data_IF_380203041294
#
_entry.id   IF_380203041294
#
_cell.length_a   1.000
_cell.length_b   1.000
_cell.length_c   1.000
_cell.angle_alpha   90.00
_cell.angle_beta   90.00
_cell.angle_gamma   90.00
#
_symmetry.space_group_name_H-M   'P 1'
#
loop_
_entity.id
_entity.type
_entity.pdbx_description
1 polymer ?
#
# COMPACT_ATOMS: atom_id res chain seq x y z
N UNK A 1 11.49 -0.23 -50.67
CA UNK A 1 12.60 -0.86 -49.65
C UNK A 1 12.73 0.14 -48.49
N UNK A 2 11.79 0.57 -47.92
CA UNK A 2 11.38 1.78 -47.02
C UNK A 2 10.33 1.34 -45.96
N UNK A 3 9.82 -0.37 -46.32
CA UNK A 3 9.16 -0.57 -45.33
C UNK A 3 9.93 -1.37 -44.20
N UNK A 4 10.90 -1.05 -43.88
CA UNK A 4 11.70 -2.11 -42.77
C UNK A 4 12.35 -1.33 -41.72
N UNK A 5 12.08 0.39 -41.99
CA UNK A 5 12.96 0.94 -40.75
C UNK A 5 11.90 1.54 -39.66
N UNK A 6 10.55 0.99 -39.83
CA UNK A 6 9.61 2.02 -38.91
C UNK A 6 9.52 0.92 -37.96
N UNK A 7 10.00 -0.29 -37.63
CA UNK A 7 9.54 -1.23 -36.94
C UNK A 7 10.80 -1.55 -35.43
N UNK A 8 11.90 -0.02 -35.62
CA UNK A 8 12.73 -0.79 -34.45
C UNK A 8 12.81 0.54 -34.01
N UNK A 9 11.71 1.58 -34.06
CA UNK A 9 11.78 2.41 -33.39
C UNK A 9 10.91 2.30 -32.45
N UNK A 10 9.44 1.00 -32.60
CA UNK A 10 8.34 1.28 -31.61
C UNK A 10 9.22 0.43 -30.08
N UNK A 11 10.20 -0.21 -30.30
CA UNK A 11 11.08 -1.11 -29.06
C UNK A 11 11.77 -0.41 -27.94
N UNK A 12 11.98 0.56 -28.05
CA UNK A 12 12.96 1.76 -27.21
C UNK A 12 12.52 2.99 -26.31
N UNK A 13 11.00 2.50 -26.03
CA UNK A 13 10.26 3.16 -25.13
C UNK A 13 10.97 2.69 -23.47
N UNK A 14 12.04 3.33 -23.02
CA UNK A 14 12.38 2.58 -21.65
C UNK A 14 11.51 3.28 -21.44
N UNK A 15 10.40 2.90 -20.56
CA UNK A 15 9.55 3.12 -19.66
C UNK A 15 10.55 3.77 -18.14
N UNK A 16 10.70 5.07 -18.17
CA UNK A 16 11.59 5.62 -17.01
C UNK A 16 10.86 5.60 -15.90
N UNK A 17 11.29 4.73 -14.94
CA UNK A 17 10.53 4.49 -13.73
C UNK A 17 10.65 5.47 -12.91
N UNK A 18 9.23 6.16 -12.62
CA UNK A 18 8.79 7.71 -11.81
C UNK A 18 9.08 7.12 -10.38
N UNK A 19 10.03 8.32 -9.87
CA UNK A 19 10.86 8.06 -8.86
C UNK A 19 9.81 8.96 -7.46
N UNK A 20 8.63 8.17 -7.09
CA UNK A 20 7.55 8.47 -6.70
C UNK A 20 8.05 8.32 -5.24
N UNK A 21 8.86 8.36 -4.43
CA UNK A 21 9.75 9.41 -3.53
C UNK A 21 9.52 10.39 -3.32
N UNK A 22 10.61 10.70 -4.55
CA UNK A 22 10.29 12.65 -4.93
C UNK A 22 9.13 12.97 -5.00
N UNK A 23 8.11 12.86 -5.76
CA UNK A 23 6.84 13.36 -6.23
C UNK A 23 6.58 13.69 -4.18
N UNK A 24 6.33 12.15 -3.43
CA UNK A 24 6.02 12.50 -2.29
C UNK A 24 6.16 13.82 -1.97
N UNK A 25 7.97 13.88 -1.55
CA UNK A 25 8.39 15.44 -1.15
C UNK A 25 8.18 16.43 -1.55
N UNK A 26 8.11 16.79 -2.95
CA UNK A 26 7.10 17.48 -3.71
C UNK A 26 6.21 18.19 -3.24
N UNK A 27 5.56 16.71 -2.89
CA UNK A 27 4.06 17.08 -2.58
C UNK A 27 3.98 17.85 -1.14
N UNK A 28 4.95 17.52 0.07
CA UNK A 28 4.89 17.73 1.42
C UNK A 28 5.26 19.21 1.16
N UNK A 29 6.15 19.71 0.32
CA UNK A 29 6.95 20.96 -0.02
C UNK A 29 5.80 22.21 -0.23
N UNK A 30 4.68 21.76 -0.68
CA UNK A 30 3.44 22.34 -1.35
C UNK A 30 2.41 22.90 -0.34
N UNK A 31 2.06 22.27 1.06
CA UNK A 31 1.06 21.72 2.09
C UNK A 31 1.57 23.20 2.59
N UNK A 32 0.66 24.06 2.69
CA UNK A 32 0.03 25.02 3.44
C UNK A 32 -0.33 25.04 4.91
N UNK A 33 0.21 23.59 6.08
CA UNK A 33 0.30 23.34 7.00
C UNK A 33 -0.15 21.78 7.15
N UNK A 34 -0.66 21.19 8.20
CA UNK A 34 -0.81 19.96 8.47
C UNK A 34 -2.39 19.51 7.21
N UNK A 35 -2.42 18.97 6.83
CA UNK A 35 -3.45 17.96 6.08
C UNK A 35 -3.95 16.82 6.62
N UNK A 36 -4.96 16.26 6.66
CA UNK A 36 -5.66 14.94 6.98
C UNK A 36 -5.47 13.79 5.84
N UNK A 37 -4.79 12.87 6.37
CA UNK A 37 -4.38 12.04 5.51
C UNK A 37 -4.53 10.66 6.28
N UNK A 38 -5.48 9.71 4.98
CA UNK A 38 -5.89 8.03 5.50
C UNK A 38 -4.96 7.37 5.02
N UNK A 39 -4.82 6.28 5.78
CA UNK A 39 -3.21 5.34 5.50
C UNK A 39 -4.12 4.34 5.53
N UNK A 40 -3.76 3.20 4.39
CA UNK A 40 -4.38 2.09 4.79
C UNK A 40 -2.91 1.22 4.70
N UNK A 41 -3.02 0.19 5.97
CA UNK A 41 -1.98 -0.73 6.29
C UNK A 41 -2.18 -1.47 6.62
N UNK A 42 -1.06 -2.21 5.39
CA UNK A 42 -1.05 -3.61 5.56
C UNK A 42 -0.90 -4.59 6.65
N UNK A 43 0.04 -3.84 7.43
CA UNK A 43 0.27 -5.06 8.49
C UNK A 43 0.89 -3.86 9.81
N UNK A 44 0.93 -4.04 10.92
CA UNK A 44 2.12 -3.32 11.77
C UNK A 44 3.31 -2.87 11.17
N UNK A 45 4.40 -3.80 11.32
CA UNK A 45 5.27 -3.72 10.36
C UNK A 45 5.51 -2.60 9.59
N UNK A 46 4.98 -3.01 8.82
CA UNK A 46 5.14 -2.23 7.42
C UNK A 46 4.49 -0.26 7.85
N UNK A 47 3.87 -0.63 8.48
CA UNK A 47 3.24 1.04 8.82
C UNK A 47 3.73 1.70 9.43
N UNK A 48 5.06 0.92 10.63
CA UNK A 48 6.02 2.31 11.59
C UNK A 48 7.10 2.80 10.86
N UNK A 49 7.34 2.75 9.58
CA UNK A 49 8.13 3.70 9.01
C UNK A 49 7.25 4.66 8.11
N UNK A 50 6.40 4.55 7.83
CA UNK A 50 5.44 5.34 7.29
C UNK A 50 4.65 5.92 7.68
N UNK A 51 4.11 5.76 9.03
CA UNK A 51 3.95 6.66 10.33
C UNK A 51 5.17 7.68 10.64
N UNK A 52 6.10 7.16 10.81
CA UNK A 52 7.39 8.16 11.30
C UNK A 52 7.66 8.91 10.09
N UNK A 53 7.73 8.54 9.10
CA UNK A 53 7.63 9.88 7.85
C UNK A 53 6.40 11.10 7.75
N UNK A 54 5.20 10.29 7.68
CA UNK A 54 3.94 11.40 7.59
C UNK A 54 3.83 11.87 8.80
N UNK A 55 3.76 11.41 9.95
CA UNK A 55 3.32 12.32 10.94
C UNK A 55 3.62 13.24 11.08
N UNK A 56 4.96 13.97 10.74
CA UNK A 56 5.83 15.16 10.90
C UNK A 56 5.07 16.54 9.99
N UNK A 57 4.40 15.48 8.54
CA UNK A 57 3.61 16.35 7.87
C UNK A 57 2.06 16.55 7.86
N UNK A 58 1.75 15.08 8.37
CA UNK A 58 -0.07 15.20 8.16
C UNK A 58 -0.23 14.64 9.40
N UNK A 59 -1.83 14.57 9.70
CA UNK A 59 -2.35 14.56 10.45
C UNK A 59 -3.01 12.85 10.11
N UNK A 60 -2.55 11.68 10.74
CA UNK A 60 -2.56 10.22 9.80
C UNK A 60 -3.49 9.85 11.07
N UNK A 61 -4.63 9.48 10.31
CA UNK A 61 -5.66 8.15 10.45
C UNK A 61 -5.30 6.86 9.62
N UNK A 62 -5.05 5.64 10.35
CA UNK A 62 -5.03 4.25 9.82
C UNK A 62 -5.85 3.59 9.65
N UNK A 63 -6.24 3.14 8.59
CA UNK A 63 -7.82 2.19 8.40
C UNK A 63 -6.84 0.90 7.94
N UNK A 64 -7.65 -0.32 8.52
CA UNK A 64 -6.94 -1.60 8.35
C UNK A 64 -7.83 -2.50 7.57
N UNK A 65 -7.67 -2.40 6.49
CA UNK A 65 -8.99 -3.24 5.77
C UNK A 65 -8.03 -3.97 5.00
N UNK A 66 -7.53 -5.93 5.06
CA UNK A 66 -6.96 -6.32 4.25
C UNK A 66 -7.86 -7.80 3.98
N UNK A 67 -8.82 -7.84 3.41
CA UNK A 67 -9.40 -9.30 3.19
C UNK A 67 -8.66 -10.29 2.82
N UNK A 68 -7.46 -9.97 2.22
CA UNK A 68 -6.67 -10.56 1.31
C UNK A 68 -6.06 -11.57 2.55
N UNK A 69 -5.49 -11.27 3.52
CA UNK A 69 -4.94 -12.23 4.66
C UNK A 69 -5.76 -13.29 5.06
N UNK A 70 -5.37 -14.61 5.30
CA UNK A 70 -5.95 -15.63 5.80
C UNK A 70 -4.81 -16.74 6.50
N UNK A 71 -5.37 -17.55 7.05
CA UNK A 71 -6.64 -17.86 8.24
C UNK A 71 -7.21 -16.46 9.19
N UNK A 72 -8.26 -16.21 9.12
CA UNK A 72 -8.73 -15.49 10.01
C UNK A 72 -8.10 -14.58 11.35
N UNK A 73 -6.84 -16.21 11.95
CA UNK A 73 -6.55 -15.72 13.03
C UNK A 73 -5.28 -15.12 12.94
N UNK A 74 -4.34 -15.61 11.35
CA UNK A 74 -3.57 -14.57 10.97
C UNK A 74 -3.84 -13.10 10.83
N UNK A 75 -4.82 -13.13 10.17
CA UNK A 75 -5.65 -11.71 10.14
C UNK A 75 -5.63 -10.73 11.16
N UNK A 76 -6.47 -11.43 12.58
CA UNK A 76 -6.48 -10.62 13.81
C UNK A 76 -5.12 -10.65 14.60
N UNK A 77 -4.32 -11.74 14.43
CA UNK A 77 -2.93 -11.54 14.88
C UNK A 77 -1.94 -10.38 14.38
N UNK A 78 -2.30 -9.69 12.80
CA UNK A 78 -1.68 -8.69 12.15
C UNK A 78 -2.45 -7.66 12.83
N UNK A 79 -3.74 -7.74 13.18
CA UNK A 79 -4.36 -6.40 12.98
C UNK A 79 -3.73 -5.76 14.81
N UNK A 80 -3.39 -7.04 15.89
CA UNK A 80 -3.13 -6.37 17.58
C UNK A 80 -2.10 -5.89 17.17
N UNK A 81 -1.02 -6.53 15.96
CA UNK A 81 0.66 -5.88 15.91
C UNK A 81 0.45 -4.56 15.31
N UNK A 82 -0.56 -4.29 14.18
CA UNK A 82 -0.85 -2.83 14.33
C UNK A 82 -1.45 -1.74 15.21
N UNK A 83 -2.53 -2.29 16.17
CA UNK A 83 -2.86 -1.96 17.36
C UNK A 83 -1.76 -1.38 18.22
N UNK A 84 -0.68 -2.29 18.46
CA UNK A 84 0.85 -1.59 19.29
C UNK A 84 1.03 -0.66 18.50
N UNK A 85 1.68 -0.26 17.70
CA UNK A 85 1.89 0.49 16.40
C UNK A 85 1.19 1.82 16.60
N UNK A 86 -0.09 2.04 16.64
CA UNK A 86 -0.88 3.28 16.53
C UNK A 86 -0.86 3.68 17.90
N UNK A 87 -0.71 2.64 19.16
CA UNK A 87 -0.36 3.18 20.58
C UNK A 87 0.95 3.74 20.86
N UNK A 88 1.99 3.33 19.91
CA UNK A 88 3.21 3.85 19.95
C UNK A 88 3.12 5.40 19.80
N UNK A 89 2.24 5.19 18.56
CA UNK A 89 3.01 6.88 17.94
C UNK A 89 1.73 7.23 18.25
N UNK A 90 0.61 7.18 18.88
CA UNK A 90 -0.32 7.71 19.24
C UNK A 90 -1.29 8.48 17.77
N UNK A 91 -1.54 7.41 17.09
CA UNK A 91 -2.39 7.46 15.91
C UNK A 91 -3.53 7.20 16.02
N UNK A 92 -4.83 7.88 15.01
CA UNK A 92 -5.82 7.65 15.03
C UNK A 92 -6.29 6.17 14.26
N UNK A 93 -7.78 5.64 14.64
CA UNK A 93 -7.87 3.96 13.65
C UNK A 93 -9.15 4.23 13.15
N UNK A 94 -9.63 3.94 12.05
CA UNK A 94 -10.70 3.61 11.47
C UNK A 94 -10.73 1.97 11.29
N UNK A 95 -11.58 1.20 11.88
CA UNK A 95 -11.68 -0.19 11.62
C UNK A 95 -12.47 -0.18 10.15
N UNK A 96 -12.22 -1.48 9.51
CA UNK A 96 -13.10 -1.76 8.65
C UNK A 96 -13.02 -3.31 8.47
N UNK A 97 -14.24 -4.02 8.05
CA UNK A 97 -15.05 -4.96 7.80
C UNK A 97 -13.89 -5.68 7.16
N UNK A 98 -14.01 -7.29 7.54
CA UNK A 98 -13.36 -8.39 6.91
C UNK A 98 -13.65 -8.96 5.50
N UNK A 99 -13.64 -8.07 4.73
CA UNK A 99 -14.45 -8.79 3.11
C UNK A 99 -13.32 -9.68 2.51
N UNK A 100 -13.48 -10.65 3.42
CA UNK A 100 -12.93 -12.04 2.34
C UNK A 100 -13.50 -12.68 0.90
N UNK A 101 -14.87 -12.94 1.60
CA UNK A 101 -15.43 -13.15 0.49
C UNK A 101 -15.37 -12.86 -0.78
N UNK A 102 -15.28 -11.25 -0.75
CA UNK A 102 -15.30 -10.52 -1.73
C UNK A 102 -13.51 -11.24 -2.45
N UNK A 103 -12.60 -11.03 -1.67
CA UNK A 103 -11.28 -11.36 -2.12
C UNK A 103 -11.35 -12.31 -2.92
N UNK A 104 -11.98 -13.13 -2.55
CA UNK A 104 -11.83 -14.36 -3.03
C UNK A 104 -12.80 -14.31 -4.55
N UNK A 105 -14.36 -13.89 -4.55
CA UNK A 105 -14.67 -13.62 -5.33
C UNK A 105 -14.11 -12.82 -6.79
N UNK A 106 -13.92 -11.98 -6.37
CA UNK A 106 -12.89 -10.95 -7.60
C UNK A 106 -11.45 -12.28 -8.07
N UNK A 107 -10.61 -13.11 -6.83
CA UNK A 107 -9.30 -13.51 -7.48
C UNK A 107 -9.42 -14.74 -7.67
N UNK A 108 -10.66 -15.39 -7.71
CA UNK A 108 -10.84 -17.15 -7.89
C UNK A 108 -10.01 -17.46 -9.42
N UNK A 109 -10.29 -16.83 -10.62
CA UNK A 109 -10.35 -16.98 -11.68
C UNK A 109 -8.24 -17.03 -11.59
N UNK A 110 -7.63 -16.24 -11.21
CA UNK A 110 -6.66 -15.90 -10.26
C UNK A 110 -5.18 -16.56 -9.45
N UNK A 111 -6.12 -17.79 -9.25
CA UNK A 111 -5.28 -18.06 -7.97
C UNK A 111 -4.12 -18.79 -8.93
N UNK A 112 -3.77 -19.74 -9.45
CA UNK A 112 -2.69 -20.08 -9.65
C UNK A 112 -1.38 -18.83 -10.27
N UNK A 113 -1.84 -17.85 -10.09
CA UNK A 113 -0.82 -16.44 -10.38
C UNK A 113 0.21 -16.40 -9.47
N UNK A 114 1.21 -16.23 -9.45
CA UNK A 114 2.64 -16.09 -8.75
C UNK A 114 2.28 -14.97 -7.47
N UNK A 115 2.80 -15.07 -6.69
CA UNK A 115 2.88 -13.11 -5.73
C UNK A 115 3.62 -12.32 -7.00
N UNK A 116 3.08 -10.88 -7.00
CA UNK A 116 3.53 -10.11 -8.27
C UNK A 116 2.74 -10.44 -9.51
N UNK A 117 1.95 -11.38 -9.77
CA UNK A 117 1.20 -11.56 -11.11
C UNK A 117 -0.30 -11.05 -10.97
N UNK A 118 -1.16 -11.35 -12.07
CA UNK A 118 -2.29 -10.52 -12.02
C UNK A 118 -3.05 -10.16 -10.77
N UNK A 119 -2.81 -11.25 -9.65
CA UNK A 119 -4.00 -11.05 -8.90
C UNK A 119 -3.29 -9.83 -7.78
N UNK A 120 -2.37 -9.66 -7.74
CA UNK A 120 -1.67 -8.80 -6.96
C UNK A 120 -2.64 -7.18 -7.01
N UNK A 121 -2.74 -6.71 -8.51
CA UNK A 121 -2.92 -5.59 -8.98
C UNK A 121 -4.67 -5.68 -8.63
N UNK A 122 -5.52 -6.65 -8.27
CA UNK A 122 -6.75 -6.96 -7.98
C UNK A 122 -6.51 -6.49 -6.71
N UNK A 123 -5.96 -7.08 -6.05
CA UNK A 123 -5.83 -7.02 -4.24
C UNK A 123 -5.48 -5.54 -4.16
N UNK A 124 -4.20 -4.77 -4.58
CA UNK A 124 -4.01 -3.49 -4.43
C UNK A 124 -5.61 -2.78 -5.05
N UNK A 125 -5.74 -2.69 -5.94
CA UNK A 125 -7.20 -1.92 -6.50
C UNK A 125 -8.40 -1.92 -5.38
N UNK A 126 -8.40 -3.36 -5.26
CA UNK A 126 -10.14 -3.79 -3.64
C UNK A 126 -9.20 -2.95 -2.70
N UNK A 127 -8.25 -2.32 -2.31
CA UNK A 127 -7.49 -2.30 -0.80
C UNK A 127 -7.53 -0.49 -1.28
N UNK A 128 -7.48 -0.15 -1.97
CA UNK A 128 -7.27 1.34 -2.36
C UNK A 128 -8.22 1.67 -2.65
N UNK A 129 -9.23 0.99 -3.38
CA UNK A 129 -10.84 1.35 -3.41
C UNK A 129 -11.68 1.86 -2.00
N UNK A 130 -11.82 0.65 -1.40
CA UNK A 130 -11.91 1.25 0.08
C UNK A 130 -11.67 2.05 0.94
N UNK A 131 -9.82 2.32 0.80
CA UNK A 131 -9.20 3.62 1.25
C UNK A 131 -10.18 4.78 0.99
N UNK A 132 -10.33 5.29 -0.66
CA UNK A 132 -10.32 6.33 -0.94
C UNK A 132 -11.60 6.50 -0.83
N UNK A 133 -12.84 5.21 -0.78
CA UNK A 133 -13.94 5.64 -0.04
C UNK A 133 -14.10 5.82 0.93
N UNK A 134 -13.31 5.59 1.98
CA UNK A 134 -13.70 5.76 3.05
C UNK A 134 -13.33 7.25 3.71
N UNK A 135 -12.19 7.73 2.99
CA UNK A 135 -11.49 8.86 2.91
C UNK A 135 -12.54 9.96 2.49
N UNK A 136 -12.89 9.91 1.31
CA UNK A 136 -14.28 10.77 0.63
C UNK A 136 -15.23 11.25 2.17
N UNK A 137 -15.72 9.65 2.83
CA UNK A 137 -17.10 9.81 3.78
C UNK A 137 -16.32 10.47 4.97
N UNK A 138 -15.35 10.81 5.10
CA UNK A 138 -14.93 11.16 6.32
C UNK A 138 -14.29 12.28 5.78
N UNK A 139 -13.96 13.18 4.57
CA UNK A 139 -13.82 14.41 4.44
C UNK A 139 -12.15 14.48 4.79
N UNK A 140 -11.37 13.25 4.11
CA UNK A 140 -9.83 13.83 4.50
C UNK A 140 -8.83 14.44 3.36
N UNK A 141 -8.07 14.75 3.39
CA UNK A 141 -7.46 15.79 2.42
C UNK A 141 -6.81 14.54 1.08
N UNK A 142 -6.17 13.78 2.16
CA UNK A 142 -5.27 12.50 1.33
C UNK A 142 -5.61 11.16 1.60
N UNK A 143 -5.16 10.26 1.02
CA UNK A 143 -4.77 8.80 1.10
C UNK A 143 -3.68 8.38 0.68
N UNK A 144 -3.00 7.28 1.23
CA UNK A 144 -2.17 6.25 0.62
C UNK A 144 -1.58 4.89 1.47
N UNK A 145 -0.82 4.36 1.02
CA UNK A 145 -0.64 3.08 1.66
C UNK A 145 0.10 2.65 1.95
N UNK A 146 0.72 1.73 2.97
CA UNK A 146 1.66 1.21 3.20
C UNK A 146 2.26 0.35 2.55
N UNK A 147 1.34 -0.38 1.60
CA UNK A 147 2.26 -1.48 0.44
C UNK A 147 3.57 -1.42 -0.16
N UNK A 148 3.56 -0.08 -0.53
CA UNK A 148 4.87 0.57 -1.18
C UNK A 148 6.34 0.46 -0.57
N UNK A 149 6.35 0.07 1.32
CA UNK A 149 7.72 -0.05 2.07
C UNK A 149 7.93 -1.67 1.18
N UNK A 150 6.89 -2.58 0.82
CA UNK A 150 7.85 -4.21 0.34
C UNK A 150 8.34 -4.22 -0.72
N UNK A 151 9.86 -5.07 -0.59
CA UNK A 151 10.26 -5.17 -2.04
C UNK A 151 9.93 -5.63 -2.77
N UNK A 152 8.98 -6.67 -2.19
CA UNK A 152 8.03 -7.49 -3.36
C UNK A 152 6.99 -6.72 -4.42
N UNK A 153 6.62 -5.93 -3.61
CA UNK A 153 5.88 -5.03 -4.31
C UNK A 153 6.00 -3.98 -5.19
N UNK A 154 5.53 -3.86 -6.68
CA UNK A 154 6.09 -2.58 -7.55
C UNK A 154 4.86 -1.32 -6.99
N UNK A 155 6.07 -0.18 -6.63
CA UNK A 155 5.58 0.90 -6.26
C UNK A 155 4.94 1.55 -7.45
N UNK A 156 5.47 1.17 -8.90
CA UNK A 156 4.89 1.41 -10.19
C UNK A 156 3.63 1.45 -10.35
N UNK A 157 3.03 0.21 -10.26
CA UNK A 157 1.86 -0.31 -10.20
C UNK A 157 0.67 0.26 -9.30
N UNK A 158 1.24 0.38 -7.97
CA UNK A 158 0.35 0.80 -7.12
C UNK A 158 0.07 2.15 -7.15
N UNK A 159 1.12 3.01 -7.19
CA UNK A 159 0.92 4.12 -7.15
C UNK A 159 0.18 4.66 -8.48
N UNK A 160 0.20 4.04 -9.99
CA UNK A 160 -0.60 3.93 -11.21
C UNK A 160 -2.53 4.09 -10.42
N UNK A 161 -2.21 2.82 -9.64
CA UNK A 161 -3.86 2.14 -9.10
C UNK A 161 -4.57 3.49 -8.47
N UNK A 162 -2.84 3.66 -7.06
CA UNK A 162 -3.82 5.13 -6.26
C UNK A 162 -4.32 6.27 -6.95
N UNK A 163 -3.64 6.44 -7.97
CA UNK A 163 -4.28 7.58 -8.60
C UNK A 163 -5.51 7.71 -9.48
N UNK A 164 -5.64 6.25 -10.50
CA UNK A 164 -7.06 5.91 -10.66
C UNK A 164 -8.11 5.84 -10.15
N UNK A 165 -7.40 5.22 -8.85
CA UNK A 165 -8.69 5.04 -7.37
C UNK A 165 -8.91 7.00 -6.93
N UNK A 166 -8.03 7.64 -6.74
CA UNK A 166 -8.47 8.76 -6.21
C UNK A 166 -8.64 9.28 -7.20
N UNK A 167 -8.92 9.62 -8.33
CA UNK A 167 -9.58 10.05 -9.73
C UNK A 167 -11.39 10.14 -9.32
N UNK A 168 -11.36 8.20 -9.27
CA UNK A 168 -12.18 7.97 -9.18
C UNK A 168 -13.32 8.39 -8.24
N UNK A 169 -12.87 8.76 -6.89
CA UNK A 169 -13.71 8.94 -5.69
C UNK A 169 -13.16 10.60 -5.08
N UNK A 170 -12.65 11.58 -6.05
CA UNK A 170 -12.40 13.24 -5.95
C UNK A 170 -11.94 12.84 -4.53
N UNK A 171 -10.22 12.13 -4.14
CA UNK A 171 -9.82 12.32 -3.08
C UNK A 171 -8.24 12.16 -3.44
N UNK A 172 -7.36 13.07 -3.37
CA UNK A 172 -5.70 13.11 -3.43
C UNK A 172 -5.14 12.12 -3.01
N UNK A 173 -4.69 11.12 -4.16
CA UNK A 173 -3.34 10.01 -3.54
C UNK A 173 -2.39 11.27 -3.85
N UNK A 174 -1.69 10.40 -2.36
CA UNK A 174 -0.21 10.93 -2.30
C UNK A 174 0.57 9.78 -2.76
N UNK A 175 1.25 10.12 -4.06
CA UNK A 175 2.35 8.97 -4.08
C UNK A 175 3.22 8.78 -3.29
N UNK A 176 3.53 7.49 -3.48
CA UNK A 176 4.85 7.29 -2.04
C UNK A 176 5.81 5.98 -2.61
N UNK A 177 6.56 5.87 -2.50
CA UNK A 177 7.86 4.82 -2.42
C UNK A 177 8.76 4.72 -0.97
N UNK A 178 7.69 4.45 -0.14
CA UNK A 178 8.42 4.08 0.89
C UNK A 178 9.75 2.93 1.32
N UNK A 179 10.09 2.05 0.09
CA UNK A 179 11.68 1.78 -0.15
C UNK A 179 12.66 2.18 0.11
N UNK A 180 12.48 3.48 -0.73
CA UNK A 180 13.24 4.24 -0.71
C UNK A 180 13.86 5.33 0.44
N UNK A 181 15.41 5.79 0.59
CA UNK A 181 15.92 6.51 2.06
C UNK A 181 15.90 5.23 2.98
N UNK A 182 16.37 4.03 2.33
CA UNK A 182 16.46 2.68 4.03
C UNK A 182 15.06 2.52 4.59
N UNK A 183 14.06 2.65 3.86
CA UNK A 183 12.66 2.54 4.48
C UNK A 183 12.14 1.49 5.01
N UNK A 184 12.15 0.03 4.29
CA UNK A 184 12.67 -1.15 4.68
C UNK A 184 13.10 -1.60 5.78
N UNK A 185 14.54 -1.20 5.67
CA UNK A 185 15.74 -1.21 7.08
C UNK A 185 14.33 -1.14 8.05
N UNK A 186 14.81 0.27 8.04
CA UNK A 186 14.10 1.42 8.85
C UNK A 186 12.46 0.79 9.32
N UNK A 187 11.65 -0.30 8.54
CA UNK A 187 11.08 -1.37 9.65
C UNK A 187 11.22 -2.41 9.91
N UNK A 188 12.29 -2.51 9.98
CA UNK A 188 12.49 -3.75 10.20
C UNK A 188 13.54 -3.45 11.73
N UNK A 189 13.76 -2.42 11.74
CA UNK A 189 14.71 -1.62 13.40
C UNK A 189 13.94 -1.06 13.64
N UNK A 190 12.58 -0.89 13.60
CA UNK A 190 10.78 -0.56 14.40
C UNK A 190 9.97 -1.71 14.62
N UNK A 191 10.28 -2.57 13.92
CA UNK A 191 9.54 -4.18 14.25
C UNK A 191 10.63 -4.53 15.60
N UNK A 192 11.69 -4.60 15.61
CA UNK A 192 12.51 -5.55 16.56
C UNK A 192 12.20 -4.26 18.06
N UNK A 193 12.72 -2.80 17.79
CA UNK A 193 12.85 -2.11 18.97
C UNK A 193 11.16 -2.06 19.59
N UNK A 194 9.71 -2.58 18.87
CA UNK A 194 8.50 -2.62 19.11
C UNK A 194 7.96 -4.18 19.69
N UNK A 195 9.21 -4.97 19.68
CA UNK A 195 8.41 -6.28 19.59
C UNK A 195 7.69 -7.09 18.74
N UNK A 196 7.48 -6.26 17.25
CA UNK A 196 6.05 -6.76 16.60
C UNK A 196 6.69 -8.06 16.15
N UNK A 197 5.50 -9.26 15.86
CA UNK A 197 5.34 -10.21 15.14
C UNK A 197 5.47 -9.88 13.42
N UNK A 198 6.77 -9.85 12.49
CA UNK A 198 6.82 -9.41 11.22
C UNK A 198 6.71 -11.28 10.61
N UNK A 199 5.48 -10.83 9.53
CA UNK A 199 5.39 -12.08 9.12
C UNK A 199 6.16 -12.25 7.60
N UNK A 200 6.52 -13.62 7.33
CA UNK A 200 7.77 -13.51 5.58
C UNK A 200 6.74 -13.91 4.81
N UNK A 201 5.41 -13.95 4.89
CA UNK A 201 4.71 -14.00 3.35
C UNK A 201 3.58 -12.73 3.54
N UNK A 202 2.86 -12.61 2.22
CA UNK A 202 2.07 -11.37 1.93
C UNK A 202 0.90 -11.78 2.53
N UNK A 203 0.40 -12.66 3.24
CA UNK A 203 -0.99 -13.52 3.88
C UNK A 203 -2.27 -13.62 2.93
N UNK A 204 -1.95 -13.38 1.54
CA UNK A 204 -3.05 -14.21 0.29
C UNK A 204 -2.80 -15.35 0.45
N UNK A 205 -3.52 -16.45 0.97
CA UNK A 205 -3.33 -17.80 0.61
C UNK A 205 -2.94 -18.32 -0.55
N UNK A 206 -3.39 -17.94 -1.49
CA UNK A 206 -2.63 -18.51 -3.15
C UNK A 206 -1.05 -17.96 -2.79
N UNK A 207 -0.59 -17.39 -2.37
CA UNK A 207 1.11 -16.81 -1.86
C UNK A 207 1.45 -18.02 -0.91
N UNK A 208 0.70 -18.08 -0.06
CA UNK A 208 1.49 -19.43 1.14
C UNK A 208 1.44 -20.45 0.90
N UNK A 209 0.76 -21.41 -0.30
CA UNK A 209 0.16 -22.44 -0.66
C UNK A 209 1.92 -22.51 -1.75
N UNK A 210 2.46 -21.28 -2.41
CA UNK A 210 3.43 -21.86 -3.25
C UNK A 210 5.38 -21.47 -2.55
N UNK A 211 4.87 -21.70 -1.27
CA UNK A 211 6.30 -21.34 -0.74
C UNK A 211 6.93 -21.78 0.55
N UNK A 212 6.22 -23.49 0.65
CA UNK A 212 6.66 -24.24 1.43
C UNK A 212 7.18 -25.35 0.50
#
# INVERSE_FOLDING_TARGET
>A
MEMKQDIHLRSLVIEMKINYDALMEEEIKKLDGRKTLLLHSCCGPCSTTCIERLNKYFDVTVIYYNPNIEPFDEYLKRKQEQMKVLKKFNINFIESDYDNGDFRNLTCELKDEPEGGKRCPVCFKMRLEKTAKVAKENNFDYFTTTLTVSPHKDSQIINKIGEAVGEKYGVKYLYTDFKKKEGYKRSIELSKELDLYRQNYCGCLYGKEKGE
#
